data_IF_127016214059
#
_entry.id   IF_127016214059
#
_cell.length_a   1.000
_cell.length_b   1.000
_cell.length_c   1.000
_cell.angle_alpha   90.00
_cell.angle_beta   90.00
_cell.angle_gamma   90.00
#
_symmetry.space_group_name_H-M   'P 1'
#
loop_
_entity.id
_entity.type
_entity.pdbx_description
1 polymer ?
#
# COMPACT_ATOMS: atom_id res chain seq x y z
N UNK A 1 0.64 10.80 -12.48
CA UNK A 1 1.56 11.52 -12.81
C UNK A 1 2.79 11.11 -11.83
N UNK A 2 3.93 11.31 -12.44
CA UNK A 2 5.42 11.12 -11.49
C UNK A 2 5.62 11.70 -11.01
N UNK A 3 6.66 11.77 -9.71
CA UNK A 3 7.25 12.64 -8.76
C UNK A 3 7.92 13.10 -10.01
N UNK A 4 8.48 14.19 -9.65
CA UNK A 4 9.76 14.87 -10.51
C UNK A 4 10.80 14.34 -10.00
N UNK A 5 11.79 13.88 -11.00
CA UNK A 5 13.00 13.14 -10.68
C UNK A 5 14.30 13.01 -10.31
N UNK A 6 14.42 14.40 -9.81
CA UNK A 6 15.23 15.25 -9.19
C UNK A 6 14.59 15.06 -7.59
N UNK A 7 13.93 14.83 -7.20
CA UNK A 7 13.35 14.65 -5.87
C UNK A 7 13.48 13.33 -5.13
N UNK A 8 14.05 12.39 -5.53
CA UNK A 8 14.17 11.09 -5.45
C UNK A 8 13.13 9.95 -4.80
N UNK A 9 13.32 9.14 -4.36
CA UNK A 9 12.31 8.18 -3.95
C UNK A 9 12.51 8.43 -2.29
N UNK A 10 11.42 8.75 -1.79
CA UNK A 10 11.84 8.31 -0.33
C UNK A 10 11.39 7.08 0.38
N UNK A 11 12.86 7.25 0.70
CA UNK A 11 13.86 6.33 1.61
C UNK A 11 13.40 6.15 3.07
N UNK A 12 12.91 5.69 3.77
CA UNK A 12 13.34 5.35 5.57
C UNK A 12 12.99 4.28 5.89
N UNK A 13 13.99 3.56 6.08
CA UNK A 13 14.06 2.20 6.75
C UNK A 13 14.90 2.46 8.14
N UNK A 14 13.86 2.18 9.21
CA UNK A 14 14.51 2.10 10.31
C UNK A 14 14.56 0.32 10.37
N UNK A 15 15.50 -0.39 10.89
CA UNK A 15 15.16 -1.71 10.86
C UNK A 15 14.95 -1.99 12.41
N UNK A 16 13.37 -2.10 12.50
CA UNK A 16 12.79 -2.89 13.24
C UNK A 16 12.25 -4.59 13.21
N UNK A 17 13.75 -5.19 13.99
CA UNK A 17 13.40 -6.89 14.04
C UNK A 17 12.36 -7.22 14.72
N UNK A 18 11.59 -6.89 15.50
CA UNK A 18 10.80 -7.50 16.30
C UNK A 18 8.90 -6.89 15.79
N UNK A 19 8.54 -6.52 14.89
CA UNK A 19 7.26 -6.24 14.62
C UNK A 19 7.15 -6.00 12.95
N UNK A 20 6.22 -6.21 12.46
CA UNK A 20 6.04 -5.93 10.73
C UNK A 20 6.06 -4.49 10.78
N UNK A 21 7.16 -3.72 9.98
CA UNK A 21 7.23 -3.00 9.59
C UNK A 21 5.77 -2.05 9.32
N UNK A 22 5.45 -0.72 9.57
CA UNK A 22 4.41 0.01 9.28
C UNK A 22 4.61 0.94 8.40
N UNK A 23 4.59 0.80 7.16
CA UNK A 23 4.98 1.78 6.02
C UNK A 23 3.68 2.66 5.62
N UNK A 24 4.26 3.55 5.30
CA UNK A 24 3.78 5.43 4.40
C UNK A 24 3.11 4.57 3.32
N UNK A 25 2.02 5.04 3.15
CA UNK A 25 1.19 4.54 1.89
C UNK A 25 2.21 5.50 0.67
N UNK A 26 2.86 6.42 0.72
CA UNK A 26 3.80 6.82 -0.20
C UNK A 26 5.11 6.31 -0.07
N UNK A 27 5.33 5.55 0.70
CA UNK A 27 6.53 4.44 0.46
C UNK A 27 7.10 4.14 -1.09
N UNK A 28 7.81 4.32 -1.67
CA UNK A 28 7.90 3.62 -2.90
C UNK A 28 8.81 2.16 -3.05
N UNK A 29 7.90 1.09 -3.50
CA UNK A 29 8.98 -0.20 -3.17
C UNK A 29 10.52 -0.16 -3.73
N UNK A 30 11.16 -0.95 -3.27
CA UNK A 30 12.63 -0.78 -3.67
C UNK A 30 12.94 -2.49 -3.57
N UNK A 31 14.09 -3.00 -4.51
CA UNK A 31 14.30 -4.09 -4.39
C UNK A 31 14.84 -5.09 -2.64
N UNK A 32 15.40 -3.74 -2.21
CA UNK A 32 15.73 -4.11 -0.84
C UNK A 32 14.90 -5.07 0.56
N UNK A 33 13.55 -4.23 -0.01
CA UNK A 33 12.21 -4.35 0.75
C UNK A 33 11.57 -6.06 0.55
N UNK A 34 12.04 -6.68 -0.74
CA UNK A 34 10.87 -7.85 -1.45
C UNK A 34 10.97 -8.73 -0.64
N UNK A 35 10.40 -9.65 -0.61
CA UNK A 35 9.78 -10.65 0.69
C UNK A 35 9.61 -10.24 2.39
N UNK A 36 9.59 -8.99 2.40
CA UNK A 36 9.11 -8.30 3.83
C UNK A 36 7.42 -8.39 3.52
N UNK A 37 6.37 -8.49 5.05
CA UNK A 37 5.26 -8.42 5.02
C UNK A 37 5.66 -7.19 5.71
N UNK A 38 4.42 -5.99 5.10
CA UNK A 38 4.23 -4.65 5.59
C UNK A 38 2.58 -4.70 6.35
N UNK A 39 2.92 -3.73 7.22
CA UNK A 39 1.40 -3.25 7.26
C UNK A 39 1.56 -1.71 6.60
N UNK A 40 0.14 -1.36 6.05
CA UNK A 40 0.02 -0.28 5.62
C UNK A 40 -1.61 -0.05 5.44
N UNK A 41 -1.48 1.35 6.07
CA UNK A 41 -2.66 1.89 6.80
C UNK A 41 -3.86 2.40 5.38
N UNK A 42 -5.11 1.58 5.21
CA UNK A 42 -6.04 2.31 4.49
C UNK A 42 -6.97 3.07 4.78
N UNK A 43 -7.00 3.93 5.65
CA UNK A 43 -7.67 4.84 6.32
C UNK A 43 -8.60 4.51 7.24
N UNK A 44 -8.93 3.66 7.57
CA UNK A 44 -9.78 3.10 8.80
C UNK A 44 -9.33 1.96 9.15
N UNK A 45 -8.39 0.71 9.00
CA UNK A 45 -7.71 -0.24 9.18
C UNK A 45 -6.16 -0.74 8.94
N UNK A 46 -5.24 -0.97 9.07
CA UNK A 46 -4.43 -2.03 8.85
C UNK A 46 -3.99 -2.87 7.93
N UNK A 47 -4.00 -2.95 6.65
CA UNK A 47 -3.55 -4.68 5.73
C UNK A 47 -2.54 -4.73 5.63
N UNK A 48 -2.05 -6.19 5.57
CA UNK A 48 -0.46 -6.88 5.61
C UNK A 48 -0.39 -7.39 3.94
N UNK A 49 0.57 -6.41 3.24
CA UNK A 49 0.97 -6.76 2.61
C UNK A 49 2.31 -7.53 2.31
N UNK A 50 2.11 -9.00 1.21
CA UNK A 50 3.67 -9.52 1.08
C UNK A 50 4.05 -8.93 -0.25
N UNK A 51 5.41 -8.32 -0.26
CA UNK A 51 6.17 -7.36 -1.19
C UNK A 51 6.56 -8.53 -2.02
N UNK A 52 5.86 -8.48 -3.80
CA UNK A 52 6.56 -9.16 -4.58
C UNK A 52 7.67 -8.00 -5.57
N UNK A 53 8.35 -8.98 -6.25
CA UNK A 53 9.64 -8.01 -7.34
C UNK A 53 8.94 -7.53 -8.22
N UNK A 54 7.94 -7.65 -8.95
CA UNK A 54 7.14 -7.05 -9.75
C UNK A 54 6.24 -6.01 -9.37
N UNK A 55 6.34 -5.26 -7.82
CA UNK A 55 5.86 -4.54 -7.62
C UNK A 55 6.56 -3.01 -7.35
N UNK A 56 8.14 -3.36 -7.30
CA UNK A 56 9.08 -2.65 -7.69
C UNK A 56 9.50 -1.32 -8.30
N UNK A 57 9.58 -0.33 -8.16
CA UNK A 57 8.85 1.36 -8.98
C UNK A 57 7.75 1.65 -8.57
N UNK A 58 6.45 0.92 -8.17
CA UNK A 58 5.69 1.52 -7.20
C UNK A 58 5.09 2.07 -5.89
N UNK A 59 4.28 2.52 -5.47
CA UNK A 59 4.31 2.67 -3.83
C UNK A 59 3.10 2.20 -3.45
N UNK A 60 3.39 1.98 -2.28
CA UNK A 60 2.78 0.82 -1.13
C UNK A 60 1.11 1.41 -1.66
N UNK A 61 0.88 2.73 -1.62
CA UNK A 61 -0.66 2.89 -1.45
C UNK A 61 -1.51 2.77 -2.70
N UNK A 62 -1.19 2.13 -3.68
CA UNK A 62 -1.37 1.40 -4.83
C UNK A 62 -2.03 0.29 -4.83
N UNK A 63 -1.46 -0.53 -4.03
CA UNK A 63 -2.32 -2.19 -3.76
C UNK A 63 -2.94 -2.36 -3.01
N UNK A 64 -3.34 -0.53 -1.75
CA UNK A 64 -4.48 -0.43 -1.19
C UNK A 64 -5.61 0.35 -1.84
N UNK A 65 -6.51 -0.61 -1.87
CA UNK A 65 -7.67 0.52 -1.57
C UNK A 65 -7.96 1.39 -0.54
N UNK A 66 -8.80 2.93 -0.47
CA UNK A 66 -9.05 3.25 0.85
C UNK A 66 -10.50 3.48 0.62
N UNK A 67 -11.28 3.24 -0.51
CA UNK A 67 -12.75 3.27 -0.71
C UNK A 67 -13.04 2.08 -1.07
N UNK A 68 -14.40 1.81 -0.41
CA UNK A 68 -15.18 0.72 -0.73
C UNK A 68 -15.73 0.75 -2.46
N UNK A 69 -15.55 -0.33 -2.88
CA UNK A 69 -16.37 -0.43 -4.58
C UNK A 69 -17.90 0.17 -4.25
N UNK A 70 -18.23 1.15 -4.97
CA UNK A 70 -19.59 1.22 -5.11
C UNK A 70 -20.23 0.18 -5.90
N UNK A 71 -21.54 -0.29 -5.59
CA UNK A 71 -22.29 -1.34 -6.18
C UNK A 71 -23.96 -0.60 -5.89
N UNK A 72 -24.49 -0.50 -7.39
CA UNK A 72 -25.75 -0.30 -7.27
C UNK A 72 -26.77 -1.21 -6.54
N UNK A 73 -27.36 -0.96 -5.39
CA UNK A 73 -28.46 -1.98 -5.19
C UNK A 73 -29.70 -1.65 -5.65
N UNK A 74 -30.19 -2.60 -6.48
CA UNK A 74 -31.79 -2.50 -7.62
C UNK A 74 -32.34 -2.60 -5.99
N UNK A 75 -33.55 -1.69 -6.57
CA UNK A 75 -34.63 -2.16 -5.29
C UNK A 75 -35.68 -3.23 -5.23
N UNK A 76 -35.76 -3.96 -4.63
CA UNK A 76 -36.76 -5.38 -4.05
C UNK A 76 -37.78 -4.77 -4.35
N UNK A 77 -38.93 -4.67 -5.49
CA UNK A 77 -40.31 -4.49 -5.02
C UNK A 77 -40.68 -5.80 -3.89
N UNK A 78 -41.22 -4.99 -2.99
CA UNK A 78 -42.00 -6.29 -1.62
C UNK A 78 -42.88 -6.63 -2.47
N UNK A 79 -43.44 -7.90 -3.09
CA UNK A 79 -44.72 -8.43 -2.80
C UNK A 79 -45.63 -8.30 -1.70
#
# INVERSE_FOLDING_TARGET
MKRSKWKGPLIKFKDSRKKLPTLSRNYQIISSIVGLNCNVYSGKKFVTLSLTEDMIGHKLGEFVPTREKFEFKKKKKKK
#
